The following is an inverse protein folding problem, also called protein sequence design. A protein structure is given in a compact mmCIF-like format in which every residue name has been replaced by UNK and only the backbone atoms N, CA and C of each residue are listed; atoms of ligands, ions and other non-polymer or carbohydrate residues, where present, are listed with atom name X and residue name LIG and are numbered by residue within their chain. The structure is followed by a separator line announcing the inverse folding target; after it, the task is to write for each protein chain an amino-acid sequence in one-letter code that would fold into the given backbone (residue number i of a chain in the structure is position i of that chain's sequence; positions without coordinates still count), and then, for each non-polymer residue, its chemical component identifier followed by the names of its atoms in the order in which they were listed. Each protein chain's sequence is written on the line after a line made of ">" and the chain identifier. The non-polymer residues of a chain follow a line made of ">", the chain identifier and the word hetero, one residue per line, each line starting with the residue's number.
data_IF_041606161075
#
_entry.id   IF_041606161075
#
_cell.length_a   1.000
_cell.length_b   1.000
_cell.length_c   1.000
_cell.angle_alpha   90.00
_cell.angle_beta   90.00
_cell.angle_gamma   90.00
#
_symmetry.space_group_name_H-M   'P 1'
#
loop_
_entity.id
_entity.type
_entity.pdbx_description
1 polymer ?
#
# COMPACT_ATOMS: atom_id res chain seq x y z
N UNK A 1 17.38 15.68 -5.08
CA UNK A 1 17.62 14.07 -5.96
C UNK A 1 17.33 13.12 -5.36
N UNK A 2 16.22 12.26 -5.95
CA UNK A 2 16.30 10.87 -5.26
C UNK A 2 17.14 9.77 -5.57
N UNK A 3 18.17 9.56 -4.33
CA UNK A 3 19.25 8.57 -4.92
C UNK A 3 18.49 7.20 -4.60
N UNK A 4 18.31 6.72 -6.17
CA UNK A 4 17.89 5.34 -6.25
C UNK A 4 18.96 4.51 -5.45
N UNK A 5 18.39 3.82 -4.87
CA UNK A 5 18.95 2.89 -3.92
C UNK A 5 18.66 0.95 -4.28
N UNK A 6 18.60 0.00 -4.77
CA UNK A 6 18.53 -1.30 -4.36
C UNK A 6 18.89 -2.01 -2.92
N UNK A 7 17.96 -1.73 -2.26
CA UNK A 7 18.29 -2.63 -0.91
C UNK A 7 19.06 -4.17 -1.08
N UNK A 8 19.45 -5.14 0.15
CA UNK A 8 19.76 -6.44 0.26
C UNK A 8 19.89 -6.49 1.68
N UNK A 9 18.45 -6.92 2.07
CA UNK A 9 18.83 -7.65 3.67
C UNK A 9 19.27 -8.82 3.70
N UNK A 10 20.79 -8.67 3.63
CA UNK A 10 21.37 -10.10 3.93
C UNK A 10 22.60 -10.33 4.89
N UNK A 11 22.25 -9.01 5.60
CA UNK A 11 23.95 -8.82 6.68
C UNK A 11 23.09 -9.48 7.43
N UNK A 12 23.12 -10.69 8.12
CA UNK A 12 23.06 -11.46 9.24
C UNK A 12 23.56 -12.80 9.40
N UNK A 13 24.06 -13.16 10.89
CA UNK A 13 24.80 -13.64 11.08
C UNK A 13 23.96 -14.51 12.04
N UNK A 14 24.48 -15.48 12.76
CA UNK A 14 23.79 -16.06 13.81
C UNK A 14 22.99 -15.39 15.64
N UNK A 15 23.48 -13.90 15.21
CA UNK A 15 23.14 -13.15 16.25
C UNK A 15 21.65 -12.71 15.88
N UNK A 16 21.38 -12.25 14.67
CA UNK A 16 20.47 -11.43 13.29
C UNK A 16 20.97 -10.94 12.65
N UNK A 17 20.65 -9.98 12.60
CA UNK A 17 20.51 -8.70 11.49
C UNK A 17 21.34 -7.64 12.05
N UNK A 18 22.28 -7.60 11.27
CA UNK A 18 22.94 -6.16 11.57
C UNK A 18 23.21 -5.16 10.48
N UNK A 19 22.63 -4.95 9.28
CA UNK A 19 22.73 -3.98 8.36
C UNK A 19 21.78 -4.11 7.33
N UNK A 20 21.81 -3.59 6.16
CA UNK A 20 21.27 -3.48 5.38
C UNK A 20 22.84 -2.79 4.13
N UNK A 21 22.21 -3.52 3.39
CA UNK A 21 23.55 -3.39 1.92
C UNK A 21 22.52 -2.71 0.68
N UNK A 22 23.46 -1.55 -0.11
CA UNK A 22 22.76 -0.63 -0.56
C UNK A 22 23.60 -0.63 -1.99
N UNK A 23 23.13 -0.63 -3.47
CA UNK A 23 23.58 0.09 -4.19
C UNK A 23 23.38 0.92 -4.30
N UNK A 24 24.35 2.07 -4.70
CA UNK A 24 24.49 3.56 -4.99
C UNK A 24 24.45 3.77 -6.49
N UNK A 25 23.49 4.14 -7.46
CA UNK A 25 23.26 4.53 -8.70
C UNK A 25 24.00 5.54 -9.42
N UNK A 26 24.28 6.59 -8.48
CA UNK A 26 25.21 7.90 -8.76
C UNK A 26 26.43 7.67 -8.13
N UNK A 27 26.83 6.96 -7.45
CA UNK A 27 28.55 6.69 -7.27
C UNK A 27 28.45 5.30 -7.83
N UNK A 28 27.76 4.53 -8.54
CA UNK A 28 28.11 3.08 -9.39
C UNK A 28 28.99 2.44 -8.14
N UNK A 29 28.66 2.46 -6.83
CA UNK A 29 29.24 1.61 -5.73
C UNK A 29 28.26 0.80 -4.82
N UNK A 30 28.43 -0.50 -4.21
CA UNK A 30 27.85 -0.86 -3.24
C UNK A 30 28.62 -0.07 -2.05
N UNK A 31 27.15 0.43 -0.96
CA UNK A 31 27.04 0.34 0.31
C UNK A 31 26.69 -0.38 1.55
N UNK A 32 27.26 0.08 2.31
CA UNK A 32 26.86 -0.97 3.60
C UNK A 32 26.66 -0.13 4.89
N UNK A 33 25.12 -0.36 5.07
CA UNK A 33 25.16 0.35 6.46
C UNK A 33 24.46 -0.72 7.26
N UNK A 34 25.65 -0.48 8.78
CA UNK A 34 25.69 -1.21 9.56
C UNK A 34 24.80 -0.48 11.25
N UNK A 35 24.25 -1.25 11.91
CA UNK A 35 23.66 -0.76 13.11
C UNK A 35 23.29 -1.41 14.09
N UNK A 36 22.84 -1.80 15.02
CA UNK A 36 22.62 -2.18 16.05
C UNK A 36 21.14 -3.32 16.21
N UNK A 37 20.37 -2.49 15.45
CA UNK A 37 18.74 -2.91 14.82
C UNK A 37 18.71 -1.77 13.51
N UNK A 38 17.67 -3.08 12.70
CA UNK A 38 17.08 -2.60 11.26
C UNK A 38 16.37 -2.47 11.18
N UNK A 39 15.14 -1.56 11.03
CA UNK A 39 14.28 -0.68 10.62
C UNK A 39 13.52 -0.72 8.94
N UNK A 40 12.68 -1.71 8.67
CA UNK A 40 12.29 -1.85 7.74
C UNK A 40 10.18 -1.53 7.78
N UNK A 41 10.62 -0.16 6.64
CA UNK A 41 9.11 0.72 6.65
C UNK A 41 8.96 0.84 5.12
N UNK A 42 9.49 -0.10 4.16
CA UNK A 42 9.25 0.32 2.54
C UNK A 42 7.69 0.35 1.82
N UNK A 43 6.79 0.30 2.62
CA UNK A 43 5.46 -0.04 2.13
C UNK A 43 5.07 -1.46 1.48
N UNK A 44 3.54 -1.75 0.96
CA UNK A 44 3.38 -2.83 0.48
C UNK A 44 3.73 -2.98 -0.67
N UNK A 45 2.32 -4.10 -1.74
CA UNK A 45 2.67 -4.40 -2.85
C UNK A 45 1.66 -3.74 -3.75
N UNK A 46 1.05 -2.79 -3.44
CA UNK A 46 0.01 -2.90 -4.44
C UNK A 46 0.19 -2.20 -5.98
N UNK A 47 1.02 -2.08 -6.24
CA UNK A 47 1.44 -1.31 -7.46
C UNK A 47 1.81 -2.82 -8.68
N UNK A 48 2.05 -3.86 -7.98
CA UNK A 48 2.28 -4.68 -8.84
C UNK A 48 0.63 -5.48 -9.64
N UNK A 49 -0.18 -4.75 -9.16
CA UNK A 49 -1.73 -4.84 -9.80
C UNK A 49 -1.98 -3.79 -10.88
N UNK A 50 -2.39 -4.39 -12.33
CA UNK A 50 -3.07 -3.18 -13.26
C UNK A 50 -3.31 -2.08 -13.01
N UNK A 51 -4.56 -1.72 -11.93
CA UNK A 51 -4.68 -0.51 -11.25
C UNK A 51 -4.89 -0.66 -10.00
N UNK A 52 -4.09 0.66 -9.44
CA UNK A 52 -3.64 0.53 -8.06
C UNK A 52 -3.47 2.04 -7.64
N UNK A 53 -3.93 2.86 -6.68
CA UNK A 53 -3.73 3.94 -5.96
C UNK A 53 -2.62 4.01 -4.87
N UNK A 54 -1.89 3.61 -5.89
CA UNK A 54 0.18 3.71 -5.02
C UNK A 54 0.85 3.54 -5.88
N UNK A 55 2.03 4.85 -5.58
CA UNK A 55 3.17 4.73 -6.66
C UNK A 55 3.53 3.72 -7.08
N UNK A 56 4.17 3.84 -7.98
CA UNK A 56 4.70 3.03 -9.41
C UNK A 56 5.50 1.71 -8.82
N UNK A 57 6.33 2.74 -7.65
CA UNK A 57 7.19 1.85 -6.92
C UNK A 57 7.01 1.23 -5.57
N UNK A 58 5.50 1.07 -5.80
CA UNK A 58 5.30 -0.15 -4.52
C UNK A 58 5.14 -1.08 -4.18
N UNK A 59 5.85 -1.93 -5.35
CA UNK A 59 5.84 -3.60 -6.15
C UNK A 59 6.26 -4.32 -4.95
N UNK A 60 6.80 -4.33 -3.66
CA UNK A 60 7.07 -5.33 -2.78
C UNK A 60 8.38 -5.72 -2.28
N UNK A 61 9.60 -4.50 -2.75
CA UNK A 61 10.73 -4.72 -2.85
C UNK A 61 10.85 -5.18 -1.04
N UNK A 62 10.39 -4.39 -0.42
CA UNK A 62 10.43 -4.44 1.38
C UNK A 62 10.05 -6.28 1.50
N UNK A 63 9.38 -6.47 1.22
CA UNK A 63 8.58 -8.12 1.49
C UNK A 63 9.70 -9.22 0.62
N UNK A 64 10.11 -8.64 -0.88
CA UNK A 64 11.28 -9.52 -1.04
C UNK A 64 12.30 -9.65 -0.57
N UNK A 65 12.84 -8.37 0.17
CA UNK A 65 13.78 -8.41 1.12
C UNK A 65 13.76 -9.26 2.11
N UNK A 66 13.03 -9.09 2.79
CA UNK A 66 12.49 -9.95 4.19
C UNK A 66 11.96 -11.39 3.66
N UNK A 67 11.86 -11.47 2.77
CA UNK A 67 11.36 -13.06 2.58
C UNK A 67 12.71 -13.95 2.24
N UNK A 68 13.73 -13.17 1.54
CA UNK A 68 14.74 -13.97 1.03
C UNK A 68 15.87 -13.76 2.28
N UNK A 69 15.41 -12.84 3.66
CA UNK A 69 16.26 -12.42 4.62
C UNK A 69 15.45 -14.02 5.64
N UNK A 70 14.65 -14.91 5.84
CA UNK A 70 13.91 -15.79 5.73
C UNK A 70 13.46 -15.32 7.00
N UNK A 71 12.47 -14.05 7.18
CA UNK A 71 11.32 -14.03 7.57
C UNK A 71 10.06 -14.59 7.27
N UNK A 72 9.20 -14.92 8.22
CA UNK A 72 7.93 -15.31 8.17
C UNK A 72 6.87 -13.88 7.40
N UNK A 73 6.56 -14.55 6.09
CA UNK A 73 5.43 -13.95 5.88
C UNK A 73 4.09 -14.55 5.71
N UNK A 74 2.90 -13.60 6.37
CA UNK A 74 1.89 -14.39 6.23
C UNK A 74 0.11 -13.11 5.71
N UNK A 75 -0.71 -14.12 5.77
CA UNK A 75 -2.00 -13.17 5.33
C UNK A 75 -1.66 -12.72 3.66
N UNK A 76 -0.89 -12.95 2.81
CA UNK A 76 -0.29 -12.26 1.26
C UNK A 76 -1.96 -12.46 0.82
N UNK A 77 -2.88 -13.11 0.97
CA UNK A 77 -4.33 -12.97 -0.12
C UNK A 77 -4.89 -12.10 0.20
N UNK A 78 -4.76 -11.00 1.74
CA UNK A 78 -5.37 -9.64 1.78
C UNK A 78 -4.80 -8.39 1.12
N UNK A 79 -5.24 -8.51 0.13
CA UNK A 79 -4.80 -7.30 -0.52
C UNK A 79 -6.62 -6.62 -0.65
N UNK A 80 -6.43 -5.22 0.37
CA UNK A 80 -7.50 -4.41 0.33
C UNK A 80 -7.64 -3.89 -1.01
N UNK A 81 -8.94 -3.76 -2.15
CA UNK A 81 -9.16 -2.89 -3.17
C UNK A 81 -9.91 -1.52 -2.88
N UNK A 82 -9.58 -0.91 -3.08
CA UNK A 82 -10.52 0.62 -2.82
C UNK A 82 -11.59 0.60 -3.91
N UNK A 83 -12.76 0.67 -3.26
CA UNK A 83 -13.95 1.00 -4.52
C UNK A 83 -14.07 1.74 -5.35
N UNK A 84 -13.31 2.94 -5.25
CA UNK A 84 -14.04 4.27 -5.96
C UNK A 84 -12.46 5.05 -6.29
N UNK A 85 -12.16 3.94 -7.17
CA UNK A 85 -11.00 4.88 -7.99
C UNK A 85 -11.13 5.54 -9.17
N UNK A 86 -10.87 6.95 -9.61
CA UNK A 86 -11.32 6.95 -11.22
C UNK A 86 -10.82 6.03 -12.24
N UNK A 87 -11.41 5.91 -13.33
CA UNK A 87 -10.94 4.69 -14.21
C UNK A 87 -10.32 5.62 -15.27
N UNK A 88 -9.21 5.20 -16.14
CA UNK A 88 -9.08 5.95 -17.15
C UNK A 88 -8.11 4.71 -17.84
N UNK A 89 -8.76 4.74 -19.17
CA UNK A 89 -7.99 3.73 -20.17
C UNK A 89 -6.58 3.37 -20.10
N UNK A 90 -5.69 4.53 -19.53
CA UNK A 90 -4.50 4.38 -19.71
C UNK A 90 -3.64 3.73 -18.11
N UNK A 91 -4.87 3.31 -17.19
CA UNK A 91 -4.70 2.38 -16.02
C UNK A 91 -4.15 3.30 -14.80
N UNK A 92 -4.01 4.57 -14.98
CA UNK A 92 -3.90 5.05 -14.14
C UNK A 92 -5.17 5.18 -13.47
N UNK A 93 -5.18 5.13 -11.80
CA UNK A 93 -6.13 5.58 -10.89
C UNK A 93 -5.55 6.27 -10.02
N UNK A 94 -6.66 7.36 -9.83
CA UNK A 94 -6.85 8.34 -8.71
C UNK A 94 -7.88 7.95 -7.80
N UNK A 95 -7.59 8.40 -6.53
CA UNK A 95 -8.37 7.93 -4.99
C UNK A 95 -9.25 9.20 -5.45
N UNK A 96 -10.84 8.23 -5.15
CA UNK A 96 -11.69 9.07 -5.08
C UNK A 96 -12.33 8.70 -3.18
N UNK A 97 -11.54 9.54 -2.40
CA UNK A 97 -12.27 9.85 -0.94
C UNK A 97 -13.49 9.04 -1.03
N UNK A 98 -13.15 8.21 0.25
CA UNK A 98 -14.74 7.44 1.05
C UNK A 98 -15.79 8.65 1.30
N UNK A 99 -14.78 9.75 1.65
CA UNK A 99 -15.93 10.59 2.48
C UNK A 99 -16.75 11.34 0.88
N UNK A 100 -16.58 11.01 -0.05
CA UNK A 100 -17.45 11.48 -1.13
C UNK A 100 -18.97 10.60 -1.18
N UNK A 101 -18.63 9.26 -0.88
CA UNK A 101 -19.70 8.56 -0.75
C UNK A 101 -20.57 8.80 0.41
N UNK A 102 -19.57 9.15 1.73
CA UNK A 102 -19.83 10.00 3.02
C UNK A 102 -21.38 11.26 2.65
N UNK A 103 -20.40 11.48 1.79
CA UNK A 103 -21.70 12.95 1.25
C UNK A 103 -22.55 12.73 0.53
N UNK A 104 -23.42 11.36 0.34
CA UNK A 104 -24.31 11.25 -0.54
C UNK A 104 -23.82 10.87 -1.46
N UNK A 105 -22.79 10.20 -2.13
CA UNK A 105 -22.53 10.42 -3.87
C UNK A 105 -23.43 8.81 -3.82
N UNK A 106 -24.06 8.34 -4.96
CA UNK A 106 -24.41 7.11 -5.45
C UNK A 106 -23.51 6.71 -6.19
N UNK A 107 -23.61 5.25 -6.20
CA UNK A 107 -22.72 3.92 -7.56
C UNK A 107 -23.94 3.84 -8.08
N UNK A 108 -23.81 3.82 -9.52
CA UNK A 108 -24.71 3.52 -10.80
C UNK A 108 -23.88 2.90 -11.51
N UNK A 109 -24.73 1.83 -11.96
CA UNK A 109 -24.66 1.19 -13.43
C UNK A 109 -24.70 2.24 -14.90
N UNK A 110 -24.33 1.61 -15.92
CA UNK A 110 -24.12 2.26 -17.32
C UNK A 110 -25.91 2.57 -17.55
N UNK A 111 -26.69 1.48 -16.78
CA UNK A 111 -27.96 2.04 -17.33
C UNK A 111 -28.64 3.29 -16.26
N UNK A 112 -27.86 3.66 -15.48
CA UNK A 112 -28.03 4.71 -14.26
C UNK A 112 -28.53 4.07 -13.49
N UNK A 113 -28.73 2.56 -13.00
CA UNK A 113 -29.77 2.07 -11.69
C UNK A 113 -28.41 2.09 -10.78
N UNK A 114 -29.19 2.52 -9.21
CA UNK A 114 -28.50 2.37 -8.74
C UNK A 114 -27.85 1.51 -7.90
N UNK A 115 -27.20 0.50 -8.09
CA UNK A 115 -27.39 -1.26 -7.35
C UNK A 115 -26.75 -1.54 -6.37
N UNK A 116 -26.51 -0.44 -5.59
CA UNK A 116 -25.87 -0.94 -3.94
C UNK A 116 -27.11 -1.01 -3.19
N UNK A 117 -28.22 -0.26 -3.29
CA UNK A 117 -29.53 -0.56 -2.81
C UNK A 117 -30.15 -2.33 -2.82
N UNK A 118 -30.23 -2.69 -1.60
CA UNK A 118 -30.98 -4.23 -1.64
C UNK A 118 -29.35 -4.93 -1.36
N UNK A 119 -28.04 -4.58 -1.74
CA UNK A 119 -27.08 -5.40 -1.55
C UNK A 119 -26.40 -5.46 -0.21
N UNK A 120 -26.89 -4.18 0.67
CA UNK A 120 -26.44 -4.09 1.99
C UNK A 120 -26.76 -2.91 2.78
N UNK A 121 -27.35 -2.87 4.00
CA UNK A 121 -28.34 -1.99 4.88
C UNK A 121 -28.00 -0.39 4.97
N UNK A 122 -26.37 -0.43 4.76
CA UNK A 122 -26.18 0.85 4.74
C UNK A 122 -25.77 1.41 3.41
N UNK A 123 -25.96 0.71 2.04
CA UNK A 123 -26.14 0.81 0.74
C UNK A 123 -24.30 1.56 0.46
N UNK A 124 -23.83 2.50 -0.30
CA UNK A 124 -22.72 2.81 -0.61
C UNK A 124 -21.74 3.36 0.70
N UNK A 125 -22.18 3.40 1.62
CA UNK A 125 -21.52 3.47 2.95
C UNK A 125 -21.10 1.86 3.55
N UNK A 126 -21.22 0.79 2.70
CA UNK A 126 -21.03 -0.31 3.32
C UNK A 126 -19.65 -0.60 3.29
N UNK A 127 -18.89 -1.66 4.45
CA UNK A 127 -17.52 -2.01 4.21
C UNK A 127 -17.02 -2.49 2.70
N UNK A 128 -15.94 -1.63 2.96
CA UNK A 128 -14.90 -1.04 1.11
C UNK A 128 -14.79 -2.90 0.75
N UNK A 129 -14.38 -3.73 1.21
CA UNK A 129 -14.96 -5.06 0.72
C UNK A 129 -16.12 -5.48 -0.07
N UNK A 130 -17.27 -5.35 0.99
CA UNK A 130 -18.37 -5.37 -0.09
C UNK A 130 -18.94 -4.36 -1.12
N UNK A 131 -18.54 -3.19 -0.96
CA UNK A 131 -18.72 -2.40 -2.04
C UNK A 131 -17.86 -2.49 -2.96
N UNK A 132 -16.29 -3.06 -3.18
CA UNK A 132 -15.46 -3.05 -4.09
C UNK A 132 -16.12 -4.80 -4.83
N UNK A 133 -16.49 -5.49 -4.41
CA UNK A 133 -17.01 -6.38 -4.53
C UNK A 133 -18.44 -6.56 -5.97
N UNK A 134 -19.29 -5.59 -5.10
CA UNK A 134 -20.45 -5.35 -6.08
C UNK A 134 -20.10 -4.57 -6.84
N UNK A 135 -19.21 -3.87 -6.68
CA UNK A 135 -19.01 -2.88 -8.47
C UNK A 135 -18.17 -3.89 -9.57
N UNK A 136 -17.49 -4.55 -9.03
CA UNK A 136 -16.71 -5.89 -9.42
C UNK A 136 -17.65 -6.96 -10.14
N UNK A 137 -18.43 -7.35 -9.43
CA UNK A 137 -19.88 -8.22 -9.83
C UNK A 137 -20.69 -7.23 -11.45
N UNK A 138 -21.04 -5.76 -11.37
CA UNK A 138 -21.41 -5.16 -12.19
C UNK A 138 -21.18 -5.19 -13.17
N UNK A 139 -19.30 -4.71 -12.86
CA UNK A 139 -18.78 -4.93 -14.60
C UNK A 139 -18.95 -5.69 -14.79
N UNK A 140 -18.36 -7.26 -14.29
CA UNK A 140 -18.36 -8.61 -14.67
C UNK A 140 -19.65 -9.00 -15.47
N UNK A 141 -20.89 -8.60 -15.14
CA UNK A 141 -22.39 -9.29 -15.50
C UNK A 141 -22.82 -8.00 -16.54
N UNK A 142 -22.15 -7.09 -16.97
CA UNK A 142 -22.59 -6.40 -17.91
C UNK A 142 -21.48 -5.86 -18.49
N UNK A 143 -20.20 -6.98 -18.89
CA UNK A 143 -18.74 -6.97 -20.04
C UNK A 143 -18.19 -5.36 -19.67
N UNK A 144 -18.51 -4.50 -18.68
CA UNK A 144 -17.91 -3.14 -18.76
C UNK A 144 -16.64 -2.86 -17.61
N UNK A 145 -16.09 -1.51 -18.02
CA UNK A 145 -14.51 -1.33 -17.50
C UNK A 145 -14.71 -0.65 -16.05
N UNK A 146 -16.12 0.04 -16.08
CA UNK A 146 -16.31 1.02 -15.02
C UNK A 146 -17.81 0.91 -14.25
N UNK A 147 -18.21 1.73 -13.29
CA UNK A 147 -19.79 2.04 -13.21
C UNK A 147 -18.92 3.64 -12.56
N UNK A 148 -19.80 4.26 -12.48
CA UNK A 148 -20.42 5.73 -11.82
C UNK A 148 -20.32 5.93 -10.53
N UNK A 149 -20.05 6.85 -10.47
CA UNK A 149 -20.04 7.60 -8.84
C UNK A 149 -20.66 8.77 -9.38
N UNK A 150 -22.22 9.15 -9.15
CA UNK A 150 -22.89 9.82 -9.41
C UNK A 150 -22.78 11.45 -8.02
N UNK A 151 -22.66 12.46 -8.63
CA UNK A 151 -22.84 13.70 -7.28
C UNK A 151 -24.03 14.40 -8.13
N UNK A 152 -25.18 14.25 -8.93
CA UNK A 152 -25.82 15.04 -9.46
C UNK A 152 -26.77 15.38 -8.52
N UNK A 153 -27.17 14.75 -7.91
CA UNK A 153 -27.98 14.97 -6.62
C UNK A 153 -27.85 15.65 -5.37
N UNK A 154 -26.80 16.11 -5.45
CA UNK A 154 -25.61 17.20 -4.30
C UNK A 154 -25.44 18.63 -4.82
N UNK A 155 -25.14 19.37 -4.16
CA UNK A 155 -24.94 21.30 -4.15
C UNK A 155 -23.76 20.95 -4.70
N UNK A 156 -23.55 21.33 -5.92
CA UNK A 156 -22.47 21.33 -6.72
C UNK A 156 -20.98 22.44 -6.12
N UNK A 157 -21.64 23.68 -5.22
CA UNK A 157 -20.36 24.18 -4.74
C UNK A 157 -20.22 23.71 -3.73
N UNK A 158 -20.78 23.03 -2.65
CA UNK A 158 -20.60 22.28 -1.62
C UNK A 158 -19.33 21.45 -2.15
N UNK A 159 -19.93 20.13 -3.23
CA UNK A 159 -19.03 19.29 -3.27
C UNK A 159 -17.77 20.02 -4.07
N UNK A 160 -17.31 21.26 -4.49
CA UNK A 160 -16.49 21.69 -4.74
C UNK A 160 -15.97 22.24 -3.81
N UNK A 161 -16.18 22.88 -3.00
CA UNK A 161 -15.96 23.38 -1.13
C UNK A 161 -14.90 22.49 -0.64
N UNK A 162 -15.69 21.27 -0.47
CA UNK A 162 -15.47 20.39 0.11
C UNK A 162 -14.20 18.77 -0.15
N UNK A 163 -14.09 19.03 -1.57
CA UNK A 163 -13.15 17.85 -2.46
C UNK A 163 -12.48 18.52 -3.20
N UNK A 164 -11.66 19.68 -3.31
CA UNK A 164 -11.24 20.30 -4.38
C UNK A 164 -9.95 19.93 -5.00
N UNK A 165 -9.33 19.08 -4.60
CA UNK A 165 -8.43 18.03 -5.18
C UNK A 165 -9.02 17.18 -5.77
N UNK A 166 -9.78 16.27 -5.71
CA UNK A 166 -10.60 15.73 -6.69
C UNK A 166 -11.24 16.14 -7.61
N UNK A 167 -12.06 17.20 -7.02
CA UNK A 167 -12.45 18.47 -8.03
C UNK A 167 -11.00 18.78 -9.55
N UNK A 168 -10.02 19.51 -9.01
CA UNK A 168 -9.06 19.92 -9.90
C UNK A 168 -8.58 18.74 -10.61
N UNK A 169 -8.58 17.26 -9.96
CA UNK A 169 -7.77 16.12 -10.74
C UNK A 169 -8.91 15.69 -11.77
N UNK A 170 -10.44 15.61 -11.61
CA UNK A 170 -11.22 15.61 -12.45
C UNK A 170 -11.33 16.55 -13.69
N UNK A 171 -11.75 17.62 -13.29
CA UNK A 171 -11.40 18.57 -14.65
C UNK A 171 -10.19 18.56 -15.67
N UNK A 172 -8.79 17.87 -14.81
CA UNK A 172 -7.62 17.83 -15.71
C UNK A 172 -7.76 16.38 -16.81
N UNK A 173 -8.49 15.50 -16.12
CA UNK A 173 -9.20 14.57 -17.04
C UNK A 173 -10.19 14.81 -17.74
N UNK A 174 -10.96 15.82 -17.90
CA UNK A 174 -11.95 15.97 -18.54
C UNK A 174 -13.46 15.53 -18.01
N UNK A 175 -13.25 15.50 -16.84
CA UNK A 175 -14.74 14.57 -15.91
C UNK A 175 -15.35 15.71 -15.08
N UNK A 176 -16.78 15.76 -15.09
CA UNK A 176 -17.21 16.70 -14.40
C UNK A 176 -17.65 15.77 -13.38
N UNK A 177 -16.86 16.44 -12.11
CA UNK A 177 -17.10 15.95 -11.07
C UNK A 177 -18.96 16.15 -10.45
N UNK A 178 -19.44 17.54 -10.82
CA UNK A 178 -20.82 17.59 -10.26
C UNK A 178 -21.98 16.93 -10.39
N UNK A 179 -21.20 16.33 -12.04
CA UNK A 179 -22.45 15.35 -12.71
C UNK A 179 -21.84 13.43 -11.88
N UNK A 180 -21.07 13.13 -12.57
CA UNK A 180 -20.49 11.80 -12.02
C UNK A 180 -19.17 11.77 -12.54
N UNK A 181 -18.38 10.64 -12.12
CA UNK A 181 -16.89 9.71 -11.89
C UNK A 181 -17.42 8.62 -12.30
N UNK A 182 -16.31 8.45 -13.60
CA UNK A 182 -16.17 6.51 -13.96
C UNK A 182 -15.45 6.37 -12.75
N UNK A 183 -15.87 5.20 -12.00
CA UNK A 183 -14.88 4.65 -10.81
C UNK A 183 -14.76 2.63 -11.23
N UNK A 184 -13.11 2.53 -10.57
CA UNK A 184 -13.33 1.31 -10.36
C UNK A 184 -12.60 0.82 -9.38
N UNK A 185 -12.66 -0.68 -8.91
CA UNK A 185 -12.04 -0.78 -7.66
C UNK A 185 -10.16 -1.22 -8.39
N UNK A 186 -9.42 -0.29 -7.75
CA UNK A 186 -7.84 -0.41 -7.65
C UNK A 186 -7.33 -1.15 -6.35
N UNK A 187 -6.40 -1.84 -6.25
CA UNK A 187 -5.57 -2.01 -4.86
C UNK A 187 -5.34 -0.83 -4.72
N UNK A 188 -4.98 -0.71 -3.19
CA UNK A 188 -4.98 0.12 -2.19
C UNK A 188 -3.60 -0.30 -1.01
N UNK A 189 -4.33 -0.92 -0.96
CA UNK A 189 -3.28 -1.14 0.68
C UNK A 189 -3.30 -3.02 0.85
N UNK A 190 -1.93 -3.44 1.24
CA UNK A 190 -1.63 -4.80 1.90
C UNK A 190 -1.43 -5.27 3.02
N UNK A 191 -2.50 -6.10 3.14
CA UNK A 191 -2.83 -6.55 4.84
C UNK A 191 -2.18 -7.36 5.45
N UNK A 192 -1.59 -8.00 4.60
CA UNK A 192 -0.62 -9.08 4.87
C UNK A 192 0.74 -8.84 4.31
N UNK A 193 1.84 -9.42 5.15
CA UNK A 193 3.35 -8.62 5.01
C UNK A 193 4.17 -9.66 5.92
N UNK A 194 5.10 -9.05 6.45
CA UNK A 194 5.78 -9.34 7.61
C UNK A 194 5.03 -9.67 8.95
N UNK A 195 5.39 -10.86 9.18
CA UNK A 195 4.64 -11.19 10.47
C UNK A 195 5.35 -10.82 11.49
N UNK A 196 4.88 -9.87 12.39
CA UNK A 196 5.71 -9.03 13.73
C UNK A 196 4.84 -9.07 14.91
N UNK A 197 5.36 -8.92 15.61
CA UNK A 197 4.64 -8.69 17.17
C UNK A 197 4.23 -7.61 17.54
N UNK A 198 3.76 -7.49 18.95
CA UNK A 198 3.10 -6.13 19.18
C UNK A 198 3.88 -5.16 19.18
N UNK A 199 5.44 -5.60 19.13
CA UNK A 199 6.44 -4.49 19.47
C UNK A 199 7.32 -4.07 18.09
N UNK A 200 6.74 -4.59 16.85
CA UNK A 200 7.43 -4.93 15.68
C UNK A 200 8.45 -6.02 15.28
N UNK A 201 9.03 -6.39 16.39
CA UNK A 201 9.87 -7.48 16.01
C UNK A 201 9.53 -8.41 15.04
N UNK A 202 10.35 -8.98 14.00
CA UNK A 202 10.43 -10.48 13.40
C UNK A 202 10.47 -11.44 13.93
N UNK A 203 10.89 -12.76 13.06
CA UNK A 203 11.46 -14.16 13.45
C UNK A 203 12.90 -13.71 13.35
N UNK A 204 13.04 -12.49 12.99
CA UNK A 204 15.26 -12.31 12.96
C UNK A 204 15.42 -11.47 13.94
N UNK A 205 16.67 -11.25 14.71
CA UNK A 205 16.66 -10.96 16.01
C UNK A 205 17.58 -9.53 15.08
N UNK A 206 16.72 -8.56 15.70
CA UNK A 206 17.29 -7.13 15.38
C UNK A 206 16.63 -6.68 14.26
N UNK A 207 15.84 -7.01 13.55
CA UNK A 207 15.14 -7.35 12.67
C UNK A 207 13.59 -6.46 12.84
N UNK A 208 13.65 -5.27 12.68
CA UNK A 208 11.89 -4.76 13.06
C UNK A 208 11.32 -4.37 11.82
N UNK A 209 9.99 -4.23 11.76
CA UNK A 209 9.80 -4.20 10.43
C UNK A 209 7.70 -3.07 10.85
N UNK A 210 7.78 -2.35 10.50
CA UNK A 210 6.25 -1.83 10.76
C UNK A 210 5.43 -1.02 9.62
N UNK A 211 4.52 -0.79 10.04
CA UNK A 211 3.57 0.36 8.64
C UNK A 211 2.95 -1.07 7.92
N UNK A 212 3.18 -0.41 6.85
CA UNK A 212 2.38 -1.42 5.99
C UNK A 212 3.17 -2.72 5.35
N UNK A 213 4.65 -2.66 5.25
CA UNK A 213 5.04 -3.97 5.20
C UNK A 213 4.53 -5.48 6.24
N UNK A 214 4.13 -4.68 6.87
CA UNK A 214 4.21 -5.37 8.70
C UNK A 214 2.72 -6.19 8.82
N UNK A 215 2.12 -7.66 8.82
CA UNK A 215 1.51 -7.79 9.25
C UNK A 215 1.43 -8.21 11.13
N UNK A 216 0.70 -7.48 11.14
CA UNK A 216 0.86 -7.07 12.72
C UNK A 216 -0.67 -7.67 13.70
N UNK A 217 -1.39 -8.16 12.70
CA UNK A 217 -2.65 -8.82 12.97
C UNK A 217 -3.85 -8.02 13.34
N UNK A 218 -3.59 -6.64 13.42
CA UNK A 218 -4.57 -6.06 14.17
C UNK A 218 -5.91 -5.53 12.87
N UNK A 219 -5.42 -5.57 11.95
CA UNK A 219 -6.36 -5.06 10.46
C UNK A 219 -7.42 -6.38 9.95
N UNK A 220 -6.95 -7.44 10.68
CA UNK A 220 -7.30 -8.76 10.04
C UNK A 220 -7.60 -8.85 8.72
N UNK A 221 -8.69 -9.67 7.71
CA UNK A 221 -8.66 -9.63 6.50
C UNK A 221 -9.00 -8.51 5.61
N UNK A 222 -9.66 -6.81 6.35
CA UNK A 222 -10.05 -6.37 6.17
C UNK A 222 -9.79 -4.69 7.04
N UNK A 223 -8.96 -3.46 6.22
CA UNK A 223 -8.51 -2.58 6.91
C UNK A 223 -9.38 -1.61 6.95
N UNK A 224 -10.01 -0.85 8.40
CA UNK A 224 -10.62 0.29 8.18
C UNK A 224 -10.14 1.65 7.91
N UNK A 225 -10.46 2.47 7.06
CA UNK A 225 -9.96 3.71 6.57
C UNK A 225 -9.54 4.36 7.97
N UNK A 226 -8.32 5.04 7.50
CA UNK A 226 -7.58 5.82 8.31
C UNK A 226 -6.57 4.58 9.02
N UNK A 227 -7.10 3.23 9.53
CA UNK A 227 -6.51 2.59 11.12
C UNK A 227 -4.97 2.47 10.39
N UNK A 228 -4.50 2.29 9.35
CA UNK A 228 -3.31 1.95 8.99
C UNK A 228 -2.00 2.95 9.36
N UNK A 229 -2.58 4.70 9.81
CA UNK A 229 -2.29 5.98 10.13
C UNK A 229 -1.46 5.81 11.24
N UNK A 230 -2.42 5.00 12.28
CA UNK A 230 -2.74 5.11 13.46
C UNK A 230 -1.51 3.99 14.31
N UNK A 231 -2.01 2.84 13.18
CA UNK A 231 -1.29 1.78 13.35
C UNK A 231 0.96 2.14 12.86
N UNK A 232 1.17 2.88 11.84
CA UNK A 232 2.46 3.59 11.67
C UNK A 232 2.61 4.32 12.84
N UNK A 233 2.15 4.98 13.44
CA UNK A 233 2.04 5.78 14.64
C UNK A 233 2.58 5.01 15.88
N UNK A 234 1.32 3.77 16.35
CA UNK A 234 1.81 2.96 17.72
C UNK A 234 3.14 2.00 17.74
N UNK A 235 3.37 1.40 16.44
CA UNK A 235 4.01 0.63 16.10
C UNK A 235 5.55 0.82 16.62
N UNK A 236 6.05 2.08 15.24
CA UNK A 236 6.49 2.54 15.00
C UNK A 236 7.67 3.10 16.65
N UNK A 237 6.14 3.82 17.56
CA UNK A 237 6.64 4.04 18.51
C UNK A 237 7.50 3.09 19.30
N UNK A 238 6.46 1.59 19.71
CA UNK A 238 6.53 0.48 20.41
C UNK A 238 8.00 -0.28 19.70
N UNK A 239 8.29 0.15 18.27
CA UNK A 239 9.48 -0.53 17.68
C UNK A 239 10.70 -0.06 18.11
N UNK A 240 10.62 1.53 18.11
CA UNK A 240 11.75 2.13 18.87
C UNK A 240 12.09 2.04 20.36
N UNK A 241 10.95 2.27 20.98
CA UNK A 241 11.08 1.82 22.94
C UNK A 241 11.74 0.57 22.49
N UNK A 242 11.06 -0.86 22.15
CA UNK A 242 11.10 -2.19 22.21
C UNK A 242 13.18 -2.12 21.77
N UNK A 243 13.37 -1.68 20.42
CA UNK A 243 15.28 -1.45 19.56
C UNK A 243 16.22 -0.96 21.17
N UNK A 244 15.72 -0.01 22.04
CA UNK A 244 16.85 0.73 23.26
C UNK A 244 16.61 -0.35 24.20
N UNK A 245 15.68 -1.29 24.28
CA UNK A 245 15.73 -1.84 25.76
C UNK A 245 16.91 -3.53 25.16
N UNK A 246 16.71 -3.65 23.67
CA UNK A 246 17.26 -5.07 23.31
C UNK A 246 18.23 -4.44 21.82
N UNK A 247 18.94 -3.75 22.00
CA UNK A 247 20.06 -2.88 21.62
C UNK A 247 20.60 -4.42 21.20
N UNK A 248 21.73 -4.67 20.30
CA UNK A 248 22.32 -5.67 20.14
C UNK A 248 23.60 -5.25 20.54
N UNK A 249 24.32 -6.81 21.18
CA UNK A 249 25.67 -6.19 22.20
C UNK A 249 26.84 -6.84 21.55
N UNK A 250 26.92 -7.68 20.72
CA UNK A 250 27.41 -8.41 19.85
C UNK A 250 28.29 -7.51 18.97
N UNK A 251 29.50 -7.77 18.46
CA UNK A 251 30.29 -7.15 17.76
C UNK A 251 29.69 -6.91 16.47
N UNK A 252 30.01 -6.06 16.05
CA UNK A 252 29.69 -6.00 14.18
C UNK A 252 30.28 -6.85 13.21
N UNK A 253 30.26 -7.63 12.80
CA UNK A 253 31.07 -8.27 11.49
C UNK A 253 32.05 -6.92 11.07
N UNK A 254 33.80 -6.51 10.76
CA UNK A 254 34.34 -6.22 10.36
C UNK A 254 33.88 -5.76 8.63
N UNK A 255 33.71 -7.12 8.73
CA UNK A 255 33.81 -7.48 6.73
C UNK A 255 32.46 -8.49 6.42
N UNK A 256 31.56 -8.02 5.63
CA UNK A 256 30.54 -8.86 5.14
C UNK A 256 31.27 -9.50 3.92
N UNK A 257 30.34 -10.76 3.55
CA UNK A 257 30.52 -11.51 2.50
C UNK A 257 30.23 -10.79 1.67
N UNK A 258 31.03 -11.02 0.10
CA UNK A 258 30.96 -9.88 -0.89
C UNK A 258 30.09 -10.65 -1.48
N UNK A 259 28.80 -9.73 -1.99
CA UNK A 259 28.01 -10.53 -2.65
C UNK A 259 28.33 -10.24 -4.26
N UNK A 260 28.43 -10.96 -5.18
CA UNK A 260 28.29 -10.36 -6.74
C UNK A 260 26.73 -10.05 -6.86
N UNK A 261 26.67 -8.84 -6.96
CA UNK A 261 25.79 -8.26 -7.60
C UNK A 261 25.53 -8.67 -9.05
N UNK A 262 24.52 -9.45 -9.46
CA UNK A 262 24.61 -10.01 -10.88
C UNK A 262 24.09 -8.80 -12.04
N UNK A 263 25.02 -7.85 -12.26
CA UNK A 263 24.83 -7.11 -13.40
C UNK A 263 24.12 -6.87 -14.47
N UNK A 264 24.10 -8.39 -15.30
CA UNK A 264 23.29 -8.25 -16.10
C UNK A 264 21.40 -8.34 -15.95
N UNK A 265 21.21 -8.92 -14.13
CA UNK A 265 19.81 -8.41 -14.11
C UNK A 265 19.88 -7.15 -13.75
N UNK A 266 20.77 -6.29 -13.07
CA UNK A 266 20.06 -5.06 -12.54
C UNK A 266 19.94 -4.43 -13.73
N UNK A 267 20.77 -4.17 -14.95
CA UNK A 267 20.51 -3.41 -15.91
C UNK A 267 19.08 -4.12 -16.43
N UNK A 268 18.75 -5.16 -16.32
CA UNK A 268 17.38 -5.51 -17.16
C UNK A 268 16.27 -4.92 -16.18
N UNK A 269 16.41 -4.30 -14.87
CA UNK A 269 15.43 -3.49 -14.26
C UNK A 269 15.50 -1.96 -14.67
N UNK A 270 16.88 -1.47 -15.38
CA UNK A 270 16.61 0.11 -15.65
C UNK A 270 16.35 0.27 -16.85
#
# INVERSE_FOLDING_TARGET
>A
SRRQRQMCIRDRDEHGCYGVRCWDFNENREEIFTGHNVFLTSGGTSAIYKRTTNPHTTIGDGLALTYNAGCEIVDMEFIQFHPSAIYTPTGEAYLVSEAVRGEGAHLLNQQGERFMVGKHELAELAPRDIVAQSIFQQMKEHHEDYVYLSLKHLDPEKIRKRFPNIFEKCAELGIDMTDRIPVAPAAHYTVGGVKTDLTGRTNIPHLYVCGELASSGIMGANRLASNSLIECLVFGKRAVEDSVRNRREDPIPETMPLFSLDREKLDAYL
#
